data_IF_002606197242
#
_entry.id   IF_002606197242
#
_cell.length_a   1.000
_cell.length_b   1.000
_cell.length_c   1.000
_cell.angle_alpha   90.00
_cell.angle_beta   90.00
_cell.angle_gamma   90.00
#
_symmetry.space_group_name_H-M   'P 1'
#
loop_
_entity.id
_entity.type
_entity.pdbx_description
1 polymer ?
#
# COMPACT_ATOMS: atom_id res chain seq x y z
N UNK A 1 9.28 38.52 72.16
CA UNK A 1 8.48 37.55 71.24
C UNK A 1 9.99 37.59 70.28
N UNK A 2 10.13 36.48 70.74
CA UNK A 2 11.80 35.78 69.94
C UNK A 2 11.99 35.90 68.62
N UNK A 3 13.04 36.67 68.53
CA UNK A 3 14.41 36.69 67.10
C UNK A 3 15.11 35.57 67.78
N UNK A 4 15.74 34.65 66.84
CA UNK A 4 17.56 34.05 66.16
C UNK A 4 17.90 33.82 67.09
N UNK A 5 18.58 32.78 67.16
CA UNK A 5 20.24 32.89 66.91
C UNK A 5 20.74 31.81 65.44
N UNK A 6 21.66 32.52 65.00
CA UNK A 6 23.06 31.85 64.77
C UNK A 6 23.42 30.78 63.65
N UNK A 7 23.83 31.14 62.12
CA UNK A 7 25.14 30.31 61.40
C UNK A 7 25.17 28.87 62.42
N UNK A 8 25.34 28.07 61.12
CA UNK A 8 26.58 27.58 60.48
C UNK A 8 26.88 26.03 61.35
N UNK A 9 26.61 24.58 59.91
CA UNK A 9 27.23 23.62 59.91
C UNK A 9 27.33 22.49 60.31
N UNK A 10 27.15 21.71 59.09
CA UNK A 10 27.71 20.45 59.42
C UNK A 10 27.36 19.48 60.07
N UNK A 11 26.05 18.33 59.44
CA UNK A 11 26.19 16.96 59.66
C UNK A 11 25.42 15.97 58.90
N UNK A 12 25.56 15.45 57.90
CA UNK A 12 25.51 14.44 57.48
C UNK A 12 24.08 13.57 58.30
N UNK A 13 22.80 13.27 57.47
CA UNK A 13 22.99 11.51 58.08
C UNK A 13 21.44 10.92 57.03
N UNK A 14 22.03 9.74 56.73
CA UNK A 14 21.07 8.47 56.62
C UNK A 14 20.16 8.99 55.92
N UNK A 15 20.32 8.30 54.28
CA UNK A 15 19.02 7.15 54.20
C UNK A 15 17.53 6.77 54.92
N UNK A 16 16.22 6.63 54.30
CA UNK A 16 15.21 6.41 54.76
C UNK A 16 14.22 7.58 55.08
N UNK A 17 13.10 7.76 54.57
CA UNK A 17 12.46 6.90 53.35
C UNK A 17 11.21 7.49 52.52
N UNK A 18 10.29 7.15 51.90
CA UNK A 18 9.45 7.59 50.57
C UNK A 18 9.60 7.88 49.71
N UNK A 19 9.29 7.24 48.87
CA UNK A 19 9.14 7.54 47.14
C UNK A 19 7.22 7.96 46.80
N UNK A 20 7.78 9.31 47.23
CA UNK A 20 6.06 9.86 46.60
C UNK A 20 5.82 9.65 45.29
N UNK A 21 5.67 8.70 44.64
CA UNK A 21 4.72 8.02 43.40
C UNK A 21 4.13 9.44 43.14
N UNK A 22 4.48 9.96 42.32
CA UNK A 22 3.82 11.01 41.53
C UNK A 22 2.57 9.88 40.34
N UNK A 23 1.25 10.22 40.35
CA UNK A 23 0.49 9.28 39.52
C UNK A 23 0.94 9.78 38.09
N UNK A 24 1.83 9.13 37.15
CA UNK A 24 1.02 9.22 35.86
C UNK A 24 0.46 9.50 34.57
N UNK A 25 -0.80 9.97 35.40
CA UNK A 25 -2.00 10.01 34.72
C UNK A 25 -2.11 11.71 34.27
N UNK A 26 -0.94 12.45 34.82
CA UNK A 26 -1.03 14.13 34.29
C UNK A 26 -0.05 14.20 33.30
N UNK A 27 1.04 13.05 33.00
CA UNK A 27 1.62 12.83 31.56
C UNK A 27 1.45 12.53 30.58
N UNK A 28 0.01 11.62 30.59
CA UNK A 28 -0.64 11.25 29.62
C UNK A 28 -1.42 12.17 28.70
N UNK A 29 -2.38 13.10 30.11
CA UNK A 29 -3.20 14.10 29.55
C UNK A 29 -2.27 15.37 28.72
N UNK A 30 -1.36 15.46 29.22
CA UNK A 30 -0.12 16.52 28.24
C UNK A 30 0.38 15.57 26.93
N UNK A 31 0.34 14.73 27.02
CA UNK A 31 0.37 13.83 25.57
C UNK A 31 -1.07 13.48 24.34
N UNK A 32 -1.95 13.41 25.38
CA UNK A 32 -3.39 13.43 24.57
C UNK A 32 -3.99 14.77 24.04
N UNK A 33 -3.56 15.46 24.99
CA UNK A 33 -3.77 17.06 24.68
C UNK A 33 -3.08 17.76 23.03
N UNK A 34 -2.03 17.24 22.97
CA UNK A 34 -1.09 17.28 21.80
C UNK A 34 -1.63 16.65 20.57
N UNK A 35 -2.62 15.44 20.70
CA UNK A 35 -3.35 15.05 19.45
C UNK A 35 -4.59 15.55 18.54
N UNK A 36 -4.91 16.65 19.51
CA UNK A 36 -6.01 17.56 19.41
C UNK A 36 -6.11 18.64 18.87
N UNK A 37 -4.89 19.24 18.70
CA UNK A 37 -4.82 20.75 18.65
C UNK A 37 -4.09 20.56 16.72
N UNK A 38 -4.92 21.18 15.91
CA UNK A 38 -4.75 21.71 14.45
C UNK A 38 -3.53 20.70 13.82
N UNK A 39 -4.20 20.28 12.60
CA UNK A 39 -3.86 19.46 11.75
C UNK A 39 -3.20 20.74 10.71
N UNK A 40 -2.53 21.88 11.17
CA UNK A 40 -1.58 22.48 10.15
C UNK A 40 -0.94 21.87 9.12
N UNK A 41 -1.11 22.24 8.27
CA UNK A 41 -0.55 21.17 7.14
C UNK A 41 0.95 21.60 7.05
N UNK A 42 1.61 20.65 7.48
CA UNK A 42 3.51 20.55 7.95
C UNK A 42 4.25 19.96 7.06
N UNK A 43 4.25 19.26 5.77
CA UNK A 43 4.89 18.54 4.84
C UNK A 43 5.21 19.77 3.56
N UNK A 44 6.55 19.40 3.86
CA UNK A 44 6.99 19.98 2.38
C UNK A 44 6.98 19.00 1.20
N UNK A 45 7.07 20.08 -0.07
CA UNK A 45 6.73 19.28 -1.27
C UNK A 45 7.94 17.70 -1.29
N UNK A 46 8.71 17.75 -1.07
CA UNK A 46 9.78 16.61 -1.29
C UNK A 46 9.37 15.41 -0.12
N UNK A 47 9.29 16.16 1.14
CA UNK A 47 8.43 15.06 1.95
C UNK A 47 7.28 14.47 1.59
N UNK A 48 6.26 15.20 1.44
CA UNK A 48 4.52 14.43 0.64
C UNK A 48 5.52 14.05 -0.76
N UNK A 49 6.34 14.29 -1.51
CA UNK A 49 6.44 12.93 -3.02
C UNK A 49 7.21 12.02 -2.23
N UNK A 50 8.26 12.04 -1.42
CA UNK A 50 8.71 10.81 -0.81
C UNK A 50 7.90 9.84 -0.55
N UNK A 51 6.78 10.32 0.38
CA UNK A 51 5.18 9.75 1.23
C UNK A 51 4.86 9.18 0.54
N UNK A 52 4.33 9.73 -1.12
CA UNK A 52 3.25 9.39 -2.20
C UNK A 52 4.12 7.99 -3.01
N UNK A 53 5.36 8.17 -3.06
CA UNK A 53 6.45 7.80 -3.87
C UNK A 53 6.53 6.35 -2.88
N UNK A 54 6.74 6.24 -2.01
CA UNK A 54 6.67 4.75 -0.80
C UNK A 54 5.10 4.63 -0.84
N UNK A 55 4.13 5.28 -1.29
CA UNK A 55 2.44 4.85 -0.77
C UNK A 55 2.27 3.86 -1.98
N UNK A 56 2.76 4.68 -3.26
CA UNK A 56 2.43 3.99 -4.81
C UNK A 56 3.86 2.53 -4.92
N UNK A 57 4.84 3.16 -4.59
CA UNK A 57 5.95 1.76 -5.12
C UNK A 57 6.00 0.66 -3.89
N UNK A 58 4.79 -0.14 -4.00
CA UNK A 58 5.29 -1.18 -3.47
C UNK A 58 5.32 -2.22 -3.54
N UNK A 59 4.99 -3.31 -2.67
CA UNK A 59 6.09 -4.91 -3.25
C UNK A 59 4.67 -5.72 -4.70
N UNK A 60 3.84 -5.07 -5.38
CA UNK A 60 3.49 -5.10 -6.65
C UNK A 60 4.47 -5.18 -7.72
N UNK A 61 5.42 -4.40 -7.50
CA UNK A 61 7.39 -4.37 -8.09
C UNK A 61 7.54 -5.70 -8.53
N UNK A 62 7.58 -6.69 -7.37
CA UNK A 62 7.80 -8.35 -7.69
C UNK A 62 7.52 -9.08 -8.51
N UNK A 63 6.04 -8.35 -8.91
CA UNK A 63 5.33 -9.54 -9.75
C UNK A 63 5.10 -8.80 -11.26
N UNK A 64 5.40 -7.26 -11.20
CA UNK A 64 5.28 -6.87 -12.54
C UNK A 64 6.22 -7.79 -13.83
N UNK A 65 7.41 -8.61 -13.40
CA UNK A 65 7.93 -9.28 -14.24
C UNK A 65 7.07 -10.35 -14.47
N UNK A 66 6.16 -11.23 -13.96
CA UNK A 66 5.51 -12.39 -13.96
C UNK A 66 3.96 -11.87 -14.34
N UNK A 67 3.65 -10.73 -14.47
CA UNK A 67 2.68 -10.21 -15.20
C UNK A 67 2.88 -9.97 -16.51
N UNK A 68 4.06 -9.92 -16.84
CA UNK A 68 4.54 -9.52 -18.31
C UNK A 68 5.18 -10.36 -18.58
N UNK A 69 5.25 -11.48 -18.19
CA UNK A 69 5.85 -13.14 -18.74
C UNK A 69 4.05 -13.46 -18.85
N UNK A 70 3.17 -13.36 -18.28
CA UNK A 70 1.60 -14.42 -18.11
C UNK A 70 0.79 -13.59 -19.43
N UNK A 71 0.96 -11.77 -19.82
CA UNK A 71 0.04 -11.29 -20.49
C UNK A 71 0.93 -11.07 -21.94
N UNK A 72 2.47 -11.51 -22.02
CA UNK A 72 3.28 -11.19 -23.28
C UNK A 72 3.94 -9.45 -23.53
N UNK A 73 4.73 -9.09 -24.25
CA UNK A 73 5.17 -7.89 -24.85
C UNK A 73 4.05 -6.65 -25.05
N UNK A 74 2.88 -7.22 -25.47
CA UNK A 74 1.78 -6.30 -25.58
C UNK A 74 1.20 -5.69 -24.22
N UNK A 75 1.03 -6.84 -23.09
CA UNK A 75 0.52 -6.37 -21.84
C UNK A 75 1.36 -5.17 -21.35
N UNK A 76 2.82 -5.05 -21.63
CA UNK A 76 3.01 -4.06 -21.12
C UNK A 76 2.10 -2.48 -21.52
N UNK A 77 1.61 -2.35 -22.96
CA UNK A 77 0.25 -1.00 -23.31
C UNK A 77 -0.39 -0.75 -21.99
N UNK A 78 -1.30 -2.22 -21.63
CA UNK A 78 -1.99 -2.18 -20.10
C UNK A 78 -1.16 -1.76 -18.97
N UNK A 79 -0.07 -1.49 -19.07
CA UNK A 79 0.57 -1.34 -17.77
C UNK A 79 0.63 0.33 -17.87
N UNK A 80 0.41 0.74 -19.03
CA UNK A 80 0.53 2.19 -18.67
C UNK A 80 -1.03 2.69 -19.09
N UNK A 81 -1.74 2.09 -19.63
CA UNK A 81 -3.14 2.39 -19.82
C UNK A 81 -3.73 1.94 -18.17
N UNK A 82 -3.48 1.18 -17.14
CA UNK A 82 -3.61 1.40 -16.13
C UNK A 82 -3.22 2.55 -14.95
N UNK A 83 -1.28 3.12 -15.68
CA UNK A 83 -1.14 4.00 -15.29
C UNK A 83 -1.74 5.40 -14.87
N UNK A 84 -2.01 5.56 -16.51
CA UNK A 84 -3.03 6.54 -16.60
C UNK A 84 -4.33 6.73 -16.32
N UNK A 85 -4.89 5.86 -15.87
CA UNK A 85 -6.62 5.69 -15.53
C UNK A 85 -6.17 5.89 -14.29
N UNK A 86 -5.49 5.33 -13.42
CA UNK A 86 -5.16 5.43 -11.83
C UNK A 86 -5.07 7.18 -11.21
N UNK A 87 -3.84 7.65 -12.38
CA UNK A 87 -3.34 9.03 -12.37
C UNK A 87 -4.40 9.48 -12.22
N UNK A 88 -5.49 9.56 -13.58
CA UNK A 88 -6.56 10.51 -13.52
C UNK A 88 -7.37 10.36 -12.57
N UNK A 89 -8.02 9.29 -11.54
CA UNK A 89 -8.53 9.07 -10.56
C UNK A 89 -7.86 9.41 -9.17
N UNK A 90 -6.64 9.45 -9.25
CA UNK A 90 -6.34 10.20 -8.20
C UNK A 90 -6.44 11.65 -8.11
N UNK A 91 -6.36 12.52 -9.28
CA UNK A 91 -6.90 13.92 -9.75
C UNK A 91 -8.08 14.00 -9.41
N UNK A 92 -9.05 12.59 -9.76
CA UNK A 92 -10.48 12.88 -9.33
C UNK A 92 -10.67 13.09 -7.57
N UNK A 93 -9.87 12.03 -6.85
CA UNK A 93 -10.13 12.14 -5.51
C UNK A 93 -9.87 13.46 -5.42
N UNK A 94 -8.68 14.29 -5.47
CA UNK A 94 -8.00 15.78 -5.12
C UNK A 94 -9.47 16.71 -5.51
N UNK A 95 -9.94 16.71 -6.95
CA UNK A 95 -11.00 17.38 -7.35
C UNK A 95 -12.14 17.38 -6.19
N UNK A 96 -12.54 16.34 -5.59
CA UNK A 96 -13.25 15.99 -4.74
C UNK A 96 -12.99 16.75 -3.26
N UNK A 97 -11.65 16.29 -2.54
CA UNK A 97 -11.45 17.47 -1.86
C UNK A 97 -11.45 18.63 -1.94
N UNK A 98 -10.98 19.22 -3.32
CA UNK A 98 -11.17 20.68 -3.90
C UNK A 98 -12.67 21.39 -3.68
N UNK A 99 -13.65 20.39 -3.28
CA UNK A 99 -14.85 20.89 -3.55
C UNK A 99 -15.51 20.88 -1.91
N UNK A 100 -14.81 20.33 -0.87
CA UNK A 100 -15.21 20.01 0.12
C UNK A 100 -14.38 20.42 1.46
N UNK A 101 -14.07 21.29 2.24
CA UNK A 101 -12.64 20.91 2.60
C UNK A 101 -13.30 20.02 4.00
N UNK A 102 -14.30 19.54 4.77
CA UNK A 102 -14.29 18.42 5.80
C UNK A 102 -13.97 17.07 5.26
N UNK A 103 -13.47 17.08 4.14
CA UNK A 103 -12.89 15.38 3.59
C UNK A 103 -11.05 15.70 3.78
N UNK A 104 -11.14 14.59 4.62
CA UNK A 104 -9.87 14.47 5.36
C UNK A 104 -9.56 12.85 4.95
N UNK A 105 -10.30 11.86 4.57
CA UNK A 105 -9.80 10.49 4.78
C UNK A 105 -10.51 10.13 3.74
N UNK A 106 -10.08 9.03 3.14
CA UNK A 106 -10.82 8.53 1.93
C UNK A 106 -12.00 7.91 1.68
N UNK A 107 -12.56 7.39 3.11
CA UNK A 107 -13.94 7.03 3.68
C UNK A 107 -15.02 8.47 3.64
N UNK A 108 -14.54 9.17 3.52
CA UNK A 108 -14.96 10.51 3.70
C UNK A 108 -15.50 11.02 2.57
N UNK A 109 -15.04 11.08 1.53
CA UNK A 109 -15.14 11.29 0.04
C UNK A 109 -16.88 10.08 -0.10
N UNK A 110 -16.63 8.64 0.41
CA UNK A 110 -17.76 8.29 0.22
C UNK A 110 -19.20 8.62 1.26
N UNK A 111 -18.31 8.76 2.79
CA UNK A 111 -19.41 9.62 3.68
C UNK A 111 -20.09 10.96 2.38
N UNK A 112 -19.69 11.54 1.97
CA UNK A 112 -19.99 12.81 1.15
C UNK A 112 -20.96 12.53 0.16
N UNK A 113 -20.09 11.80 -0.63
CA UNK A 113 -20.79 11.43 -2.00
C UNK A 113 -22.45 9.90 -1.74
N UNK A 114 -22.35 9.31 -0.87
CA UNK A 114 -23.24 8.79 -0.79
C UNK A 114 -24.15 8.50 0.34
N UNK A 115 -23.41 9.26 1.85
CA UNK A 115 -24.02 9.10 3.19
C UNK A 115 -23.02 7.42 3.50
N UNK A 116 -23.64 7.67 5.39
CA UNK A 116 -22.90 7.17 6.01
C UNK A 116 -22.34 5.60 5.15
N UNK A 117 -23.67 5.08 4.26
CA UNK A 117 -23.43 3.71 3.55
C UNK A 117 -22.38 3.80 3.00
N UNK A 118 -21.88 4.98 2.23
CA UNK A 118 -21.01 4.91 1.53
C UNK A 118 -19.70 5.18 2.25
N UNK A 119 -19.29 5.56 3.58
CA UNK A 119 -18.25 5.29 4.41
C UNK A 119 -18.11 4.20 4.43
N UNK A 120 -19.25 3.47 4.72
CA UNK A 120 -19.14 1.95 5.95
C UNK A 120 -18.46 1.23 4.37
N UNK A 121 -19.26 1.10 3.49
CA UNK A 121 -18.72 0.53 2.21
C UNK A 121 -17.37 0.62 1.83
N UNK A 122 -17.10 2.01 1.82
CA UNK A 122 -15.64 1.93 1.62
C UNK A 122 -14.30 1.44 2.52
N UNK A 123 -15.10 1.65 3.56
CA UNK A 123 -14.13 1.47 4.60
C UNK A 123 -13.69 -0.03 4.57
N UNK A 124 -14.78 -1.17 4.36
CA UNK A 124 -14.82 -2.16 4.36
C UNK A 124 -14.08 -2.80 3.45
N UNK A 125 -14.23 -2.50 1.96
CA UNK A 125 -13.35 -3.15 0.67
C UNK A 125 -11.83 -2.08 0.88
N UNK A 126 -11.76 -1.19 1.95
CA UNK A 126 -9.99 -0.68 2.13
C UNK A 126 -9.72 -2.17 3.19
N UNK A 127 -10.27 -2.40 4.40
CA UNK A 127 -9.82 -2.65 5.16
C UNK A 127 -9.37 -4.44 4.72
N UNK A 128 -10.57 -4.95 3.67
CA UNK A 128 -10.15 -6.36 3.24
C UNK A 128 -8.89 -6.17 2.14
N UNK A 129 -8.78 -4.78 1.42
CA UNK A 129 -7.58 -4.68 0.31
C UNK A 129 -6.50 -5.05 1.52
N UNK A 130 -6.26 -4.33 2.69
CA UNK A 130 -5.01 -4.11 3.65
C UNK A 130 -4.83 -5.39 4.33
N UNK A 131 -5.81 -6.10 4.56
CA UNK A 131 -6.02 -7.63 4.96
C UNK A 131 -5.36 -8.97 4.08
N UNK A 132 -5.68 -8.65 2.47
CA UNK A 132 -4.92 -9.71 1.83
C UNK A 132 -3.89 -9.26 1.51
N UNK A 133 -3.47 -7.73 1.36
CA UNK A 133 -1.89 -7.37 1.23
C UNK A 133 -0.92 -7.93 1.97
N UNK A 134 -1.75 -7.32 3.55
CA UNK A 134 -0.95 -7.86 4.76
C UNK A 134 -0.65 -9.91 4.47
N UNK A 135 -1.43 -10.48 4.58
CA UNK A 135 -1.08 -12.12 3.77
C UNK A 135 -0.31 -11.95 2.40
N UNK A 136 -0.33 -11.32 1.63
CA UNK A 136 0.20 -11.27 0.87
C UNK A 136 1.97 -11.33 0.90
N UNK A 137 2.01 -10.29 2.36
CA UNK A 137 3.19 -9.94 2.36
C UNK A 137 4.06 -11.15 3.30
N UNK A 138 3.16 -12.12 4.06
CA UNK A 138 3.61 -13.01 4.79
C UNK A 138 4.21 -13.95 3.55
N UNK A 139 3.26 -14.34 3.06
CA UNK A 139 3.28 -15.63 1.82
C UNK A 139 5.10 -15.08 0.77
N UNK A 140 5.12 -13.41 0.65
CA UNK A 140 6.45 -13.26 0.25
C UNK A 140 7.71 -13.68 1.11
N UNK A 141 7.37 -13.02 2.26
CA UNK A 141 8.47 -13.36 3.48
C UNK A 141 8.69 -14.89 3.34
N UNK A 142 7.82 -15.88 3.90
CA UNK A 142 7.67 -17.43 3.73
C UNK A 142 8.54 -17.83 2.77
N UNK A 143 8.19 -17.65 1.06
CA UNK A 143 9.07 -18.53 0.12
C UNK A 143 10.14 -17.31 -0.29
N UNK A 144 11.17 -16.44 0.98
CA UNK A 144 12.19 -15.93 0.07
C UNK A 144 12.77 -16.27 1.79
N UNK A 145 12.01 -16.59 2.82
CA UNK A 145 13.33 -16.61 3.91
C UNK A 145 14.11 -18.20 3.95
N UNK A 146 13.21 -19.26 3.28
CA UNK A 146 13.80 -20.25 3.41
C UNK A 146 15.23 -20.16 2.18
N UNK A 147 15.23 -19.03 1.58
CA UNK A 147 16.60 -18.92 0.38
C UNK A 147 17.57 -17.85 0.53
N UNK A 148 17.52 -17.39 2.61
CA UNK A 148 18.46 -16.41 3.13
C UNK A 148 18.58 -16.68 4.50
N UNK A 149 20.37 -16.90 4.56
CA UNK A 149 21.77 -16.81 5.68
C UNK A 149 23.02 -16.19 4.75
N UNK A 150 23.33 -15.38 5.19
CA UNK A 150 23.07 -14.07 5.39
C UNK A 150 24.40 -13.25 4.20
N UNK A 151 24.92 -11.66 3.78
CA UNK A 151 23.78 -10.53 3.84
C UNK A 151 24.45 -9.68 3.07
N UNK A 152 23.75 -8.99 2.74
CA UNK A 152 23.73 -7.27 2.00
C UNK A 152 24.32 -7.21 0.32
N UNK A 153 23.62 -6.07 -0.18
CA UNK A 153 22.74 -4.74 -0.15
C UNK A 153 22.48 -4.68 -1.91
N UNK A 154 21.34 -4.37 -1.90
CA UNK A 154 21.05 -3.49 -3.14
C UNK A 154 20.09 -4.36 -4.44
N UNK A 155 18.73 -3.73 -4.65
CA UNK A 155 17.70 -4.95 -5.51
C UNK A 155 17.96 -4.28 -7.12
N UNK A 156 18.02 -3.09 -7.47
CA UNK A 156 17.88 -2.93 -9.17
C UNK A 156 19.49 -2.61 -9.47
N UNK A 157 20.42 -2.19 -8.90
CA UNK A 157 21.99 -2.45 -8.76
C UNK A 157 22.63 -4.03 -9.31
N UNK A 158 21.56 -4.57 -8.62
CA UNK A 158 22.19 -6.02 -8.66
C UNK A 158 20.94 -6.76 -9.45
N UNK A 159 19.98 -6.43 -10.32
CA UNK A 159 19.24 -7.37 -11.58
C UNK A 159 19.91 -6.46 -12.42
N UNK A 160 20.44 -5.52 -12.83
CA UNK A 160 21.43 -4.72 -13.93
C UNK A 160 22.89 -5.50 -13.81
N UNK A 161 23.43 -5.69 -12.75
CA UNK A 161 25.04 -6.59 -12.66
C UNK A 161 24.57 -7.35 -12.93
N UNK A 162 23.53 -8.30 -12.22
CA UNK A 162 23.52 -10.02 -12.98
C UNK A 162 23.19 -9.95 -14.38
N UNK A 163 22.70 -9.56 -14.83
CA UNK A 163 21.44 -9.73 -16.33
C UNK A 163 22.86 -9.30 -17.43
N UNK A 164 24.26 -8.07 -16.72
CA UNK A 164 25.29 -7.84 -17.41
C UNK A 164 26.57 -8.41 -17.38
N UNK A 165 27.13 -9.29 -15.92
CA UNK A 165 28.44 -9.76 -15.55
C UNK A 165 28.14 -11.15 -15.13
N UNK A 166 27.13 -11.54 -14.82
CA UNK A 166 26.81 -13.08 -14.10
C UNK A 166 26.23 -14.00 -15.42
N UNK A 167 26.50 -13.78 -16.37
CA UNK A 167 26.31 -14.69 -17.86
C UNK A 167 24.48 -15.12 -17.79
N UNK A 168 23.46 -14.71 -17.07
CA UNK A 168 22.70 -14.84 -17.87
C UNK A 168 21.89 -13.96 -18.46
N UNK A 169 22.51 -14.80 -19.66
CA UNK A 169 22.45 -13.74 -21.02
C UNK A 169 20.95 -13.73 -21.48
N UNK A 170 20.34 -12.25 -22.03
CA UNK A 170 19.31 -11.97 -22.08
C UNK A 170 18.43 -12.79 -23.83
N UNK A 171 18.79 -14.15 -23.64
CA UNK A 171 18.22 -14.95 -24.68
C UNK A 171 16.76 -15.56 -25.06
N UNK A 172 15.74 -15.46 -24.18
CA UNK A 172 14.86 -15.69 -24.47
C UNK A 172 13.80 -15.15 -24.54
N UNK A 173 13.57 -15.00 -26.17
CA UNK A 173 12.23 -14.28 -27.17
C UNK A 173 11.08 -14.81 -26.19
N UNK A 174 10.82 -13.85 -25.52
CA UNK A 174 9.31 -13.55 -24.61
C UNK A 174 8.33 -13.61 -25.91
N UNK A 175 6.97 -13.69 -25.72
CA UNK A 175 5.77 -14.38 -26.18
C UNK A 175 5.18 -13.04 -26.87
N UNK A 176 4.50 -12.38 -28.13
CA UNK A 176 4.37 -11.15 -28.34
C UNK A 176 3.17 -10.80 -27.95
N UNK A 177 2.27 -11.93 -27.79
CA UNK A 177 0.94 -11.65 -26.50
C UNK A 177 0.55 -13.28 -26.20
N UNK A 178 -0.09 -13.26 -25.17
CA UNK A 178 -0.92 -14.31 -24.40
C UNK A 178 -2.03 -14.12 -23.73
N UNK A 179 -2.61 -14.11 -24.59
CA UNK A 179 -4.17 -13.63 -24.45
C UNK A 179 -4.88 -14.34 -23.25
N UNK A 180 -4.79 -15.36 -23.05
CA UNK A 180 -5.24 -16.19 -21.80
C UNK A 180 -4.16 -15.38 -20.20
N UNK A 181 -3.50 -15.06 -20.21
CA UNK A 181 -2.69 -14.43 -19.22
C UNK A 181 -2.59 -13.03 -19.25
N UNK A 182 -3.37 -12.55 -20.09
CA UNK A 182 -3.93 -10.66 -19.91
C UNK A 182 -4.72 -10.20 -18.63
N UNK A 183 -5.54 -10.95 -18.35
CA UNK A 183 -6.49 -10.81 -17.48
C UNK A 183 -5.54 -10.76 -15.78
N UNK A 184 -4.77 -11.90 -15.80
CA UNK A 184 -3.88 -11.49 -14.81
C UNK A 184 -3.01 -10.78 -14.17
N UNK A 185 -2.09 -10.63 -15.64
CA UNK A 185 -1.10 -9.11 -15.94
C UNK A 185 -1.89 -7.83 -15.76
N UNK A 186 -3.18 -7.93 -16.87
CA UNK A 186 -4.11 -6.33 -15.99
C UNK A 186 -4.10 -6.42 -14.42
N UNK A 187 -4.73 -6.93 -13.70
CA UNK A 187 -4.70 -7.38 -12.33
C UNK A 187 -4.01 -7.23 -11.40
N UNK A 188 -2.59 -7.91 -11.73
CA UNK A 188 -1.60 -7.43 -11.28
C UNK A 188 -1.01 -6.12 -11.15
N UNK A 189 -1.39 -5.44 -12.43
CA UNK A 189 -0.66 -3.97 -13.26
C UNK A 189 -1.69 -3.06 -12.30
N UNK A 190 -3.14 -3.22 -12.20
CA UNK A 190 -4.01 -2.25 -11.22
C UNK A 190 -3.62 -2.73 -9.71
N UNK A 191 -3.27 -3.69 -8.90
CA UNK A 191 -2.58 -3.92 -7.73
C UNK A 191 -1.90 -2.62 -7.39
N UNK A 192 -0.50 -2.76 -8.66
CA UNK A 192 0.72 -2.16 -8.30
C UNK A 192 0.80 -0.73 -8.19
N UNK A 193 -0.86 -0.19 -9.01
CA UNK A 193 -0.66 1.22 -8.67
C UNK A 193 -2.15 1.89 -7.51
N UNK A 194 -2.97 0.97 -6.99
CA UNK A 194 -3.50 0.55 -5.82
C UNK A 194 -3.30 1.38 -4.45
N UNK A 195 -2.79 3.25 -4.87
CA UNK A 195 -2.50 3.90 -3.73
C UNK A 195 -3.70 4.76 -2.94
N UNK A 196 -4.95 4.87 -3.97
CA UNK A 196 -5.59 5.28 -3.55
C UNK A 196 -6.63 6.30 -2.08
N UNK A 197 -6.28 5.29 -1.31
CA UNK A 197 -7.23 5.51 0.19
C UNK A 197 -6.13 6.36 0.94
N UNK A 198 -5.08 6.50 0.10
CA UNK A 198 -3.36 7.61 1.23
C UNK A 198 -3.23 8.69 0.14
N UNK A 199 -3.90 8.96 -0.77
CA UNK A 199 -3.89 10.21 -1.63
C UNK A 199 -4.85 11.65 -0.39
N UNK A 200 -6.49 11.14 -0.10
CA UNK A 200 -6.45 11.90 1.07
C UNK A 200 -5.55 12.54 2.50
N UNK A 201 -5.07 11.36 2.39
CA UNK A 201 -4.08 12.20 3.84
C UNK A 201 -2.81 13.01 3.48
N UNK A 202 -2.54 12.26 2.33
CA UNK A 202 -1.26 12.94 1.80
C UNK A 202 -1.56 14.71 1.23
N UNK A 203 -2.66 14.47 0.86
CA UNK A 203 -3.40 15.57 0.58
C UNK A 203 -3.50 16.68 1.35
N UNK A 204 -4.43 16.41 2.72
CA UNK A 204 -4.43 17.14 3.54
C UNK A 204 -3.11 17.60 4.39
N UNK A 205 -1.98 17.08 4.59
CA UNK A 205 -0.71 16.85 4.95
C UNK A 205 0.49 18.13 4.36
N UNK A 206 -0.38 18.57 3.18
CA UNK A 206 0.52 19.35 2.44
C UNK A 206 0.38 20.66 2.51
N UNK A 207 1.34 21.74 3.50
CA UNK A 207 1.33 22.56 3.01
C UNK A 207 1.18 23.81 2.25
N UNK A 208 1.22 23.34 0.91
CA UNK A 208 0.92 23.98 -0.58
C UNK A 208 0.07 22.82 -0.84
N UNK A 209 -0.93 22.37 -0.83
CA UNK A 209 -1.90 21.86 -1.63
C UNK A 209 -2.28 21.96 -3.35
N UNK A 210 -2.09 23.08 -4.20
CA UNK A 210 -2.00 23.42 -5.36
C UNK A 210 -0.86 22.50 -6.02
N UNK A 211 -0.01 22.02 -5.46
CA UNK A 211 1.40 21.57 -5.66
C UNK A 211 0.60 19.59 -5.60
N UNK A 212 0.10 19.06 -4.84
CA UNK A 212 -0.70 18.06 -4.92
C UNK A 212 -0.06 17.42 -6.39
N UNK A 213 -1.16 17.91 -7.37
CA UNK A 213 -0.93 17.42 -8.97
C UNK A 213 0.14 17.07 -9.73
N UNK A 214 1.09 18.09 -9.41
CA UNK A 214 2.55 17.66 -9.21
C UNK A 214 3.26 16.53 -9.08
N UNK A 215 3.35 16.61 -7.54
CA UNK A 215 3.62 15.23 -6.36
C UNK A 215 3.15 14.47 -7.44
N UNK A 216 2.01 13.82 -7.31
CA UNK A 216 1.08 13.09 -7.79
C UNK A 216 1.87 12.13 -9.39
N UNK A 217 1.63 13.45 -9.85
CA UNK A 217 2.55 13.57 -11.37
C UNK A 217 3.40 12.72 -11.84
N UNK A 218 4.57 13.26 -10.94
CA UNK A 218 6.05 13.02 -10.79
C UNK A 218 6.06 11.29 -9.88
N UNK A 219 5.02 11.23 -8.82
CA UNK A 219 5.38 9.63 -8.47
C UNK A 219 4.50 8.62 -9.13
N UNK A 220 3.93 9.06 -9.93
CA UNK A 220 3.13 7.91 -11.40
C UNK A 220 4.27 7.91 -12.08
N UNK A 221 5.32 9.00 -12.85
CA UNK A 221 5.92 8.75 -13.42
C UNK A 221 7.20 7.92 -13.25
N UNK A 222 7.49 8.24 -11.94
CA UNK A 222 8.70 7.18 -11.81
C UNK A 222 8.46 5.95 -11.39
N UNK A 223 7.09 5.78 -10.62
CA UNK A 223 6.54 4.15 -10.68
C UNK A 223 6.33 3.85 -11.89
N UNK A 224 5.86 4.30 -12.70
CA UNK A 224 5.65 3.41 -13.94
C UNK A 224 7.13 3.23 -14.77
N UNK A 225 7.97 4.02 -14.70
CA UNK A 225 9.40 3.58 -15.08
C UNK A 225 10.29 2.33 -14.25
N UNK A 226 9.92 2.95 -13.32
CA UNK A 226 10.61 1.37 -12.09
C UNK A 226 9.53 0.21 -12.42
N UNK A 227 8.53 0.28 -12.80
CA UNK A 227 7.65 -0.88 -13.15
C UNK A 227 7.92 -1.29 -14.22
N UNK A 228 7.87 -0.73 -15.27
CA UNK A 228 8.34 -0.86 -16.78
C UNK A 228 9.83 -1.67 -17.31
N UNK A 229 10.71 -0.83 -16.40
CA UNK A 229 12.26 -1.16 -16.53
C UNK A 229 12.19 -2.63 -15.89
N UNK A 230 11.14 -2.98 -14.34
CA UNK A 230 11.42 -3.82 -13.74
C UNK A 230 10.92 -5.47 -14.55
N UNK A 231 9.59 -4.75 -15.22
CA UNK A 231 8.40 -5.98 -15.91
C UNK A 231 9.82 -6.03 -16.75
N UNK A 232 10.47 -5.60 -17.89
CA UNK A 232 11.25 -5.58 -19.19
C UNK A 232 12.54 -6.49 -18.84
N UNK A 233 13.47 -5.91 -17.79
CA UNK A 233 14.26 -6.54 -17.34
C UNK A 233 14.08 -8.03 -16.99
N UNK A 234 13.21 -8.44 -16.34
CA UNK A 234 12.89 -9.57 -15.66
C UNK A 234 12.32 -10.49 -16.22
N UNK A 235 11.53 -9.98 -17.71
CA UNK A 235 11.15 -10.89 -18.48
C UNK A 235 12.11 -11.21 -19.93
N UNK A 236 13.26 -10.27 -19.75
CA UNK A 236 14.53 -10.39 -20.62
C UNK A 236 15.22 -11.62 -20.20
N UNK A 237 15.47 -11.85 -18.79
CA UNK A 237 16.20 -12.14 -18.08
C UNK A 237 15.30 -13.83 -17.88
N UNK A 238 14.41 -14.26 -17.69
CA UNK A 238 13.74 -15.12 -17.41
C UNK A 238 13.04 -15.60 -18.55
N UNK A 239 12.17 -14.58 -18.91
CA UNK A 239 11.88 -14.99 -20.22
C UNK A 239 9.62 -15.92 -19.33
N UNK A 240 9.65 -16.97 -20.23
CA UNK A 240 8.08 -18.07 -19.64
C UNK A 240 8.62 -18.55 -18.27
N UNK A 241 9.53 -18.45 -17.97
CA UNK A 241 10.04 -19.24 -16.08
C UNK A 241 10.13 -17.81 -15.52
N UNK A 242 9.93 -17.40 -15.69
CA UNK A 242 9.41 -15.75 -14.22
C UNK A 242 8.38 -16.54 -13.48
N UNK A 243 8.71 -16.75 -12.16
CA UNK A 243 7.87 -17.15 -10.97
C UNK A 243 7.09 -15.84 -10.71
N UNK A 244 6.02 -16.26 -9.69
CA UNK A 244 5.16 -15.29 -9.15
C UNK A 244 6.10 -13.83 -8.29
N UNK A 245 7.04 -14.30 -7.91
CA UNK A 245 8.11 -12.89 -7.52
C UNK A 245 9.40 -13.10 -8.03
N UNK A 246 9.61 -11.96 -8.83
CA UNK A 246 11.27 -11.77 -9.14
C UNK A 246 12.19 -12.79 -8.77
N UNK A 247 12.08 -12.05 -7.32
CA UNK A 247 13.05 -12.51 -6.27
C UNK A 247 13.41 -14.39 -6.09
N UNK A 248 12.28 -14.96 -6.89
CA UNK A 248 12.74 -16.56 -6.40
C UNK A 248 13.36 -17.00 -7.46
N UNK A 249 13.40 -16.25 -8.93
CA UNK A 249 14.40 -16.50 -10.00
C UNK A 249 15.88 -16.14 -9.74
N UNK A 250 16.33 -15.13 -8.70
CA UNK A 250 17.56 -14.71 -8.70
C UNK A 250 18.04 -15.98 -7.81
N UNK A 251 19.75 -16.20 -8.98
CA UNK A 251 20.47 -17.35 -8.21
C UNK A 251 21.18 -16.92 -6.72
N UNK A 252 21.27 -17.83 -5.97
CA UNK A 252 20.94 -17.42 -4.53
C UNK A 252 22.73 -17.98 -4.24
N UNK A 253 23.53 -18.01 -5.38
CA UNK A 253 25.15 -18.44 -5.30
C UNK A 253 25.88 -16.97 -4.86
N UNK A 254 25.02 -15.93 -5.38
CA UNK A 254 25.98 -14.48 -6.09
C UNK A 254 25.12 -13.95 -4.75
N UNK A 255 26.65 -13.19 -4.19
CA UNK A 255 26.44 -11.91 -3.15
C UNK A 255 25.45 -11.01 -3.29
N UNK A 256 25.10 -10.03 -4.40
CA UNK A 256 23.93 -9.66 -5.34
C UNK A 256 22.48 -9.67 -5.22
N UNK A 257 22.91 -11.07 -5.34
CA UNK A 257 20.86 -11.86 -5.43
C UNK A 257 20.45 -12.15 -3.91
N UNK A 258 21.70 -12.43 -2.89
CA UNK A 258 20.95 -12.72 -1.65
C UNK A 258 20.75 -11.12 -0.87
N UNK A 259 21.54 -9.97 -1.22
CA UNK A 259 21.42 -8.69 -1.30
C UNK A 259 19.87 -8.10 -1.52
N UNK A 260 19.56 -8.58 -2.81
CA UNK A 260 18.50 -8.10 -3.37
C UNK A 260 16.88 -8.73 -2.70
N UNK A 261 17.12 -10.10 -2.79
CA UNK A 261 16.14 -11.06 -1.33
C UNK A 261 16.28 -10.25 -0.31
N UNK A 262 17.30 -9.81 0.13
CA UNK A 262 17.35 -9.86 1.97
C UNK A 262 16.22 -8.37 1.82
N UNK A 263 16.81 -6.93 1.07
CA UNK A 263 16.21 -5.41 1.10
C UNK A 263 14.90 -5.58 0.41
N UNK A 264 14.32 -6.79 -0.61
CA UNK A 264 13.19 -6.88 -0.81
C UNK A 264 12.23 -7.38 0.42
N UNK A 265 12.59 -8.05 1.34
CA UNK A 265 11.94 -8.83 2.38
C UNK A 265 11.53 -7.49 3.53
N UNK A 266 12.60 -6.62 3.54
CA UNK A 266 12.55 -5.67 4.64
C UNK A 266 11.47 -4.43 4.59
N UNK A 267 11.43 -4.49 3.70
CA UNK A 267 10.24 -3.17 3.49
C UNK A 267 8.79 -4.07 3.48
N UNK A 268 8.34 -5.17 3.52
CA UNK A 268 7.21 -5.95 3.28
C UNK A 268 6.66 -5.90 5.07
N UNK A 269 8.13 -6.32 5.75
CA UNK A 269 7.67 -6.07 7.40
C UNK A 269 7.15 -5.18 7.76
N UNK A 270 8.05 -3.75 7.41
CA UNK A 270 7.87 -2.40 8.19
C UNK A 270 6.27 -2.19 7.47
N UNK A 271 6.07 -2.55 6.26
CA UNK A 271 4.77 -1.93 5.66
C UNK A 271 3.15 -2.91 6.29
N UNK A 272 3.50 -4.37 7.01
CA UNK A 272 2.98 -4.77 7.49
C UNK A 272 2.38 -4.21 8.68
N UNK A 273 2.98 -3.41 9.79
CA UNK A 273 2.93 -2.85 10.42
C UNK A 273 1.79 -1.69 9.92
N UNK A 274 2.33 -1.13 9.13
CA UNK A 274 1.20 0.31 8.60
C UNK A 274 0.00 -0.77 8.39
N UNK A 275 -0.28 -1.70 7.35
CA UNK A 275 -1.07 -2.17 6.80
C UNK A 275 -2.29 -2.63 7.96
N UNK A 276 -1.81 -3.34 9.06
CA UNK A 276 -2.31 -3.94 10.45
C UNK A 276 -3.47 -2.43 11.22
N UNK A 277 -1.90 -1.33 11.43
CA UNK A 277 -2.90 -0.49 12.60
C UNK A 277 -3.98 -0.05 12.08
N UNK A 278 -4.71 0.46 10.85
CA UNK A 278 -5.85 0.98 10.21
C UNK A 278 -6.96 -0.10 10.54
N UNK A 279 -6.47 -1.85 10.45
CA UNK A 279 -7.66 -2.56 10.97
C UNK A 279 -7.61 -2.43 12.35
N UNK A 280 -6.62 -2.71 13.06
CA UNK A 280 -6.70 -2.65 14.71
C UNK A 280 -7.77 -1.28 14.88
N UNK A 281 -7.22 -0.04 14.55
CA UNK A 281 -8.25 0.96 15.08
C UNK A 281 -9.61 0.75 14.54
N UNK A 282 -9.93 0.00 12.99
CA UNK A 282 -11.50 0.47 12.92
C UNK A 282 -12.05 -0.79 13.54
N UNK A 283 -11.18 -2.14 14.49
CA UNK A 283 -11.85 -2.70 15.38
C UNK A 283 -11.93 -2.14 16.53
N UNK A 284 -10.80 -1.56 17.35
CA UNK A 284 -11.04 -0.46 18.59
C UNK A 284 -12.31 -0.44 18.60
N UNK A 285 -12.81 0.98 17.47
CA UNK A 285 -13.70 1.76 17.17
C UNK A 285 -15.22 1.33 17.45
N UNK A 286 -15.18 -0.24 17.06
CA UNK A 286 -16.37 -0.92 16.99
C UNK A 286 -16.89 -1.34 18.13
N UNK A 287 -15.97 -1.18 19.74
CA UNK A 287 -15.93 -1.83 20.47
C UNK A 287 -15.85 -0.74 21.57
N UNK A 288 -17.55 -1.30 22.57
CA UNK A 288 -17.60 0.08 23.35
C UNK A 288 -16.38 0.51 24.52
N UNK A 289 -16.39 1.71 25.21
CA UNK A 289 -15.39 2.07 25.62
C UNK A 289 -15.27 1.33 26.97
N UNK A 290 -16.12 0.62 27.68
CA UNK A 290 -16.21 -0.55 28.42
C UNK A 290 -14.72 -1.03 29.10
N UNK A 291 -14.16 -1.78 27.60
CA UNK A 291 -13.43 -2.41 27.45
C UNK A 291 -11.87 -1.66 27.39
N UNK A 292 -10.94 -2.06 27.94
CA UNK A 292 -9.25 -1.81 27.88
C UNK A 292 -8.90 -1.48 26.32
N UNK A 293 -8.78 -0.51 25.51
CA UNK A 293 -8.42 -0.16 24.45
C UNK A 293 -7.14 -0.63 24.07
N UNK A 294 -5.95 -0.85 25.02
CA UNK A 294 -5.19 -1.96 24.85
C UNK A 294 -5.03 -3.29 24.28
N UNK A 295 -6.35 -3.38 25.48
CA UNK A 295 -6.18 -5.26 25.27
C UNK A 295 -6.96 -5.89 24.30
N UNK A 296 -7.81 -4.78 23.57
CA UNK A 296 -8.82 -4.87 22.42
C UNK A 296 -8.24 -4.58 21.01
N UNK A 297 -7.14 -3.82 21.38
CA UNK A 297 -5.92 -4.01 20.31
C UNK A 297 -4.83 -4.75 20.43
N UNK A 298 -4.23 -5.22 20.93
CA UNK A 298 -3.45 -6.60 21.26
C UNK A 298 -4.53 -7.91 20.48
N UNK A 299 -5.64 -8.06 21.39
CA UNK A 299 -6.63 -8.99 20.45
C UNK A 299 -6.72 -8.79 19.19
N UNK A 300 -7.03 -8.09 18.60
CA UNK A 300 -7.55 -7.72 17.51
C UNK A 300 -6.13 -7.95 16.85
N UNK A 301 -4.92 -7.80 16.99
CA UNK A 301 -3.43 -7.58 16.33
C UNK A 301 -3.52 -9.05 16.06
N UNK A 302 -3.28 -9.79 17.38
CA UNK A 302 -2.96 -11.60 17.49
C UNK A 302 -4.18 -12.01 16.49
N UNK A 303 -5.37 -11.65 16.51
CA UNK A 303 -6.32 -12.50 15.80
C UNK A 303 -6.27 -12.20 14.34
N UNK A 304 -5.94 -11.05 13.91
CA UNK A 304 -5.31 -10.66 12.66
C UNK A 304 -4.52 -11.81 12.01
N UNK A 305 -2.81 -11.41 12.97
CA UNK A 305 -2.02 -12.17 12.23
C UNK A 305 -2.03 -13.77 11.96
N UNK A 306 -3.10 -14.42 13.30
CA UNK A 306 -2.76 -16.13 12.76
C UNK A 306 -4.01 -16.15 11.65
N UNK A 307 -4.99 -15.41 11.67
CA UNK A 307 -6.04 -15.26 10.13
C UNK A 307 -5.19 -15.02 8.83
N UNK A 308 -4.39 -13.97 8.99
CA UNK A 308 -3.33 -13.78 7.89
C UNK A 308 -3.02 -15.17 7.80
N UNK A 309 -1.91 -15.64 8.55
CA UNK A 309 -1.23 -17.03 8.00
C UNK A 309 -1.85 -18.14 7.77
N UNK A 310 -3.44 -18.27 8.67
CA UNK A 310 -4.25 -19.49 8.16
C UNK A 310 -4.78 -19.18 6.25
N UNK A 311 -5.16 -17.91 5.81
CA UNK A 311 -5.28 -17.89 5.13
C UNK A 311 -3.98 -17.70 3.67
N UNK A 312 -2.72 -17.39 4.05
CA UNK A 312 -1.67 -17.89 3.51
C UNK A 312 -1.42 -19.21 3.55
N UNK A 313 -1.37 -19.91 4.16
CA UNK A 313 -1.04 -21.52 4.27
C UNK A 313 -2.63 -21.80 3.05
N UNK A 314 -3.77 -21.72 2.87
CA UNK A 314 -4.54 -21.89 2.18
C UNK A 314 -4.23 -21.59 1.14
N UNK A 315 -3.66 -20.56 0.51
CA UNK A 315 -3.53 -19.39 -0.60
C UNK A 315 -1.97 -19.54 -0.85
N UNK A 316 -1.35 -20.59 -1.44
CA UNK A 316 0.25 -20.72 -1.28
C UNK A 316 1.08 -19.34 -2.03
N UNK A 317 0.43 -18.94 -2.90
CA UNK A 317 0.59 -18.40 -3.93
C UNK A 317 0.19 -16.94 -4.18
N UNK A 318 1.60 -16.19 -4.45
CA UNK A 318 1.32 -14.41 -4.13
C UNK A 318 1.03 -14.21 -5.32
N UNK A 319 1.49 -14.20 -6.41
CA UNK A 319 0.75 -13.48 -7.16
C UNK A 319 -1.05 -13.70 -7.49
N UNK A 320 -1.38 -15.00 -7.85
CA UNK A 320 -2.36 -15.08 -7.92
C UNK A 320 -3.67 -14.07 -6.88
N UNK A 321 -2.80 -14.52 -5.23
CA UNK A 321 -3.61 -13.68 -3.98
C UNK A 321 -4.10 -12.19 -4.84
N UNK A 322 -2.41 -11.64 -5.31
CA UNK A 322 -2.43 -10.21 -5.64
C UNK A 322 -2.88 -9.99 -6.88
N UNK A 323 -3.69 -10.86 -7.70
CA UNK A 323 -4.00 -10.68 -9.01
C UNK A 323 -5.67 -10.55 -8.68
N UNK A 324 -6.49 -11.02 -7.80
CA UNK A 324 -7.29 -11.42 -7.21
C UNK A 324 -7.55 -10.07 -6.18
N UNK A 325 -7.10 -9.22 -5.71
CA UNK A 325 -7.16 -8.32 -4.86
C UNK A 325 -7.03 -6.58 -5.59
N UNK A 326 -5.72 -6.95 -7.10
CA UNK A 326 -6.03 -6.30 -7.86
C UNK A 326 -7.34 -5.98 -8.91
N UNK A 327 -7.89 -6.93 -9.46
CA UNK A 327 -8.78 -7.51 -10.17
C UNK A 327 -10.11 -6.75 -9.50
N UNK A 328 -10.33 -7.10 -8.04
CA UNK A 328 -11.51 -6.91 -7.25
C UNK A 328 -11.44 -5.58 -6.44
N UNK A 329 -10.90 -5.64 -5.33
CA UNK A 329 -10.51 -4.83 -4.20
C UNK A 329 -9.98 -3.57 -5.06
N UNK A 330 -8.45 -3.89 -5.77
CA UNK A 330 -8.13 -2.22 -6.15
C UNK A 330 -8.87 -1.46 -7.06
N UNK A 331 -9.32 -2.33 -8.25
CA UNK A 331 -10.04 -1.67 -9.31
C UNK A 331 -11.79 -1.29 -8.63
N UNK A 332 -11.93 -2.06 -7.66
CA UNK A 332 -13.60 -1.45 -7.26
C UNK A 332 -13.15 -0.18 -6.34
N UNK A 333 -12.09 -0.23 -5.24
CA UNK A 333 -11.72 0.94 -4.40
C UNK A 333 -11.30 2.05 -5.25
N UNK A 334 -10.29 1.80 -6.17
CA UNK A 334 -9.51 3.25 -6.20
C UNK A 334 -9.44 3.57 -7.62
N UNK A 335 -10.34 2.66 -8.65
CA UNK A 335 -10.59 3.45 -9.54
C UNK A 335 -12.33 3.47 -10.06
N UNK A 336 -13.36 2.66 -9.64
CA UNK A 336 -15.06 2.41 -9.88
C UNK A 336 -15.21 3.63 -8.58
N UNK A 337 -14.92 3.16 -8.13
CA UNK A 337 -15.46 4.34 -6.22
C UNK A 337 -15.27 5.88 -6.91
N UNK A 338 -13.72 6.22 -7.11
CA UNK A 338 -14.05 7.86 -7.39
C UNK A 338 -14.41 7.92 -8.86
N UNK A 339 -14.56 7.81 -9.23
CA UNK A 339 -15.44 7.71 -10.65
C UNK A 339 -16.57 8.34 -9.82
N UNK A 340 -17.65 6.85 -9.65
CA UNK A 340 -18.56 7.59 -8.78
C UNK A 340 -19.06 8.73 -7.90
N UNK A 341 -17.94 8.84 -6.85
CA UNK A 341 -18.11 9.66 -5.77
C UNK A 341 -17.92 11.11 -6.97
N UNK A 342 -16.70 11.68 -7.70
CA UNK A 342 -16.88 12.58 -8.28
C UNK A 342 -18.11 12.86 -9.42
N UNK A 343 -18.41 12.34 -10.05
CA UNK A 343 -19.39 12.55 -11.26
C UNK A 343 -21.24 12.38 -9.74
N UNK A 344 -20.57 12.53 -8.88
CA UNK A 344 -22.04 12.37 -8.05
C UNK A 344 -21.74 13.72 -7.27
N UNK A 345 -21.15 14.15 -6.83
CA UNK A 345 -20.02 15.36 -6.30
C UNK A 345 -20.25 16.42 -7.36
N UNK A 346 -19.46 16.23 -8.19
CA UNK A 346 -19.39 17.67 -9.28
C UNK A 346 -21.19 18.16 -9.83
N UNK A 347 -21.62 16.94 -10.00
CA UNK A 347 -23.27 16.78 -10.48
C UNK A 347 -22.90 17.11 -12.25
N UNK A 348 -21.49 16.57 -12.32
CA UNK A 348 -21.56 16.53 -13.81
C UNK A 348 -22.11 15.26 -14.89
N UNK A 349 -22.21 14.22 -14.64
CA UNK A 349 -23.47 13.47 -14.60
C UNK A 349 -24.71 14.00 -15.72
N UNK A 350 -24.81 15.57 -15.53
CA UNK A 350 -25.90 15.95 -15.63
C UNK A 350 -25.30 16.37 -17.63
N UNK A 351 -24.38 16.90 -18.14
CA UNK A 351 -24.02 17.15 -19.16
C UNK A 351 -23.03 16.21 -19.50
N UNK A 352 -23.62 16.15 -20.74
CA UNK A 352 -22.42 15.53 -21.66
C UNK A 352 -21.36 16.09 -22.48
N UNK A 353 -20.10 15.69 -22.21
CA UNK A 353 -18.64 16.58 -22.39
C UNK A 353 -17.91 15.06 -22.31
N UNK A 354 -16.62 15.99 -22.69
CA UNK A 354 -15.60 14.57 -22.68
C UNK A 354 -15.09 14.21 -21.59
N UNK A 355 -15.22 15.10 -20.56
CA UNK A 355 -14.65 14.43 -18.89
C UNK A 355 -15.59 13.01 -18.91
N UNK A 356 -16.92 13.01 -19.10
CA UNK A 356 -18.08 12.43 -18.76
C UNK A 356 -17.67 10.71 -19.68
N UNK A 357 -17.23 11.19 -20.66
CA UNK A 357 -16.93 9.89 -21.75
C UNK A 357 -15.53 9.07 -21.21
N UNK A 358 -14.60 10.27 -20.61
CA UNK A 358 -13.26 9.43 -20.30
C UNK A 358 -13.33 9.10 -19.00
N UNK A 359 -14.11 9.15 -17.95
CA UNK A 359 -14.86 8.27 -17.01
C UNK A 359 -15.47 7.38 -17.37
N UNK A 360 -16.64 7.30 -18.63
CA UNK A 360 -17.06 6.05 -18.79
C UNK A 360 -16.50 5.23 -19.48
N UNK A 361 -15.27 5.36 -20.27
CA UNK A 361 -14.03 4.54 -21.05
C UNK A 361 -13.54 4.08 -19.78
N UNK A 362 -13.21 4.33 -18.43
CA UNK A 362 -12.61 4.22 -17.55
C UNK A 362 -13.17 3.12 -16.91
N UNK A 363 -14.58 3.46 -16.38
CA UNK A 363 -15.98 2.66 -15.58
C UNK A 363 -15.72 0.93 -16.62
N UNK A 364 -15.87 1.46 -18.04
CA UNK A 364 -16.14 0.18 -18.93
C UNK A 364 -14.71 -0.99 -18.97
N UNK A 365 -13.73 -0.19 -18.80
CA UNK A 365 -12.64 -1.04 -18.78
C UNK A 365 -12.22 -1.81 -17.25
N UNK A 366 -12.72 -0.83 -16.29
CA UNK A 366 -12.84 -1.45 -14.67
C UNK A 366 -13.73 -2.73 -15.05
N UNK A 367 -14.77 -2.31 -15.50
CA UNK A 367 -15.85 -3.53 -15.32
C UNK A 367 -15.60 -4.62 -15.77
N UNK A 368 -14.52 -4.58 -17.27
CA UNK A 368 -13.68 -5.59 -17.75
C UNK A 368 -12.79 -6.29 -17.26
N UNK A 369 -12.09 -5.73 -16.20
CA UNK A 369 -10.86 -6.01 -14.94
C UNK A 369 -11.46 -7.00 -14.45
N UNK A 370 -12.72 -6.13 -13.62
CA UNK A 370 -13.55 -7.02 -12.42
C UNK A 370 -13.89 -8.40 -12.98
N UNK A 371 -14.71 -8.85 -13.92
CA UNK A 371 -15.24 -9.94 -14.34
C UNK A 371 -13.95 -10.63 -15.16
N UNK A 372 -13.59 -10.31 -16.07
CA UNK A 372 -12.59 -11.39 -15.96
C UNK A 372 -11.29 -11.56 -15.23
N UNK A 373 -10.60 -10.46 -14.51
CA UNK A 373 -9.47 -10.59 -14.16
C UNK A 373 -10.18 -11.29 -12.53
N UNK A 374 -11.20 -11.22 -11.84
CA UNK A 374 -11.71 -11.97 -10.77
C UNK A 374 -11.87 -13.30 -10.99
N UNK A 375 -12.49 -13.19 -12.32
CA UNK A 375 -13.26 -14.91 -12.63
C UNK A 375 -11.83 -15.64 -12.77
N UNK A 376 -10.31 -15.13 -13.59
CA UNK A 376 -9.33 -15.87 -13.90
C UNK A 376 -8.56 -16.32 -12.59
N UNK A 377 -8.30 -15.25 -11.50
CA UNK A 377 -8.25 -15.67 -10.38
C UNK A 377 -8.16 -16.59 -9.79
N UNK A 378 -9.67 -16.72 -9.52
CA UNK A 378 -10.29 -17.66 -9.07
C UNK A 378 -10.16 -18.91 -9.33
N UNK A 379 -10.08 -19.44 -10.72
CA UNK A 379 -9.91 -20.69 -11.18
C UNK A 379 -8.61 -20.56 -11.18
N UNK A 380 -7.19 -20.20 -11.31
CA UNK A 380 -6.03 -20.08 -11.12
C UNK A 380 -5.74 -20.47 -9.38
N UNK A 381 -6.83 -19.78 -8.74
CA UNK A 381 -6.55 -20.10 -6.97
C UNK A 381 -7.43 -21.79 -6.65
N UNK A 382 -8.63 -21.50 -7.16
CA UNK A 382 -9.15 -22.87 -7.18
C UNK A 382 -8.32 -24.51 -7.79
N UNK A 383 -7.72 -24.08 -9.11
CA UNK A 383 -6.61 -25.19 -9.77
C UNK A 383 -5.87 -25.38 -9.29
N UNK A 384 -5.01 -24.48 -8.46
CA UNK A 384 -3.75 -24.71 -7.56
C UNK A 384 -4.08 -25.31 -5.89
N UNK A 385 -5.37 -25.67 -5.69
CA UNK A 385 -5.69 -25.99 -4.09
C UNK A 385 -5.75 -27.41 -4.50
#
# INVERSE_FOLDING_TARGET
MDESPDESSLTLPLILDEEQHEPASNKVEEVESNFHHESTATTSFLKTFFNGLNALSGVGILSVPYALSSGGWLSLILLFAIAASCFYTGLLIKRCMDMDSDIRTYPDIGERAFGNKGRIWLSVVMNIELYLVATGFLILEGDNLHNIFPASAIILGSILWIGSFDGIGFHQAGSPVNWNGIPTAVSLYAFCYCAHPVFPTLYTSMKNKHQFSNVLLLCFILCTVSYASMAVFGYLMFGSTVQSQITLNLPTRNISSKVAIFTTLVNPISKYALMVTPIVNAAKKKFPSHYSKRFIGLLASTTLVISTVIVALAIPFFAYLMSLVGAFLSVTGSIVFPCFCYLKLSGNYRRFGCEVLIIGCILLLSAAIIVFGTYTALVEIIGSL
#
